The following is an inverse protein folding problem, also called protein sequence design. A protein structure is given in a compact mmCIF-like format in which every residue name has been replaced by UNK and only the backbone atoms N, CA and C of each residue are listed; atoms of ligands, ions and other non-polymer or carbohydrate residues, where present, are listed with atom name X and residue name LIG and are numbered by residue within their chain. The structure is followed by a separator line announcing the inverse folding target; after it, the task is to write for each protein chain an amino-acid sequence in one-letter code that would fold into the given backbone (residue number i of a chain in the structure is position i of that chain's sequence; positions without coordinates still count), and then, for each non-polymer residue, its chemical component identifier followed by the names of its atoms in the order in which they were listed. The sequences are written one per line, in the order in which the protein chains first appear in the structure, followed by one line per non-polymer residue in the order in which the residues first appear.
data_IF_874469265228
#
_entry.id   IF_874469265228
#
_cell.length_a   1.000
_cell.length_b   1.000
_cell.length_c   1.000
_cell.angle_alpha   90.00
_cell.angle_beta   90.00
_cell.angle_gamma   90.00
#
_symmetry.space_group_name_H-M   'P 1'
#
loop_
_entity.id
_entity.type
_entity.pdbx_description
1 polymer ?
#
# COMPACT_ATOMS: atom_id res chain seq x y z
N UNK A 1 -9.01 3.32 -13.07
CA UNK A 1 -9.43 1.63 -11.84
C UNK A 1 -7.91 1.97 -11.98
N UNK A 2 -7.51 2.28 -10.69
CA UNK A 2 -5.86 1.73 -10.60
C UNK A 2 -5.86 0.22 -9.97
N UNK A 3 -5.08 0.32 -11.43
CA UNK A 3 -4.68 -1.50 -11.62
C UNK A 3 -3.25 -2.14 -10.86
N UNK A 4 -2.21 -0.76 -10.62
CA UNK A 4 -0.87 -1.19 -9.99
C UNK A 4 -0.66 -0.53 -9.14
N UNK A 5 0.43 -0.57 -8.45
CA UNK A 5 0.95 -0.06 -7.26
C UNK A 5 1.67 1.28 -7.37
N UNK A 6 1.97 1.72 -8.99
CA UNK A 6 2.51 3.10 -9.45
C UNK A 6 1.61 3.78 -9.59
N UNK A 7 0.09 3.36 -9.95
CA UNK A 7 -0.91 4.24 -10.44
C UNK A 7 -1.48 4.37 -9.41
N UNK A 8 -1.39 3.83 -8.08
CA UNK A 8 -1.57 4.45 -6.86
C UNK A 8 -1.08 5.24 -6.03
N UNK A 9 0.24 5.07 -6.00
CA UNK A 9 1.97 5.82 -5.66
C UNK A 9 1.43 7.11 -6.30
N UNK A 10 0.99 6.96 -8.14
CA UNK A 10 1.03 8.48 -8.49
C UNK A 10 -0.14 9.41 -8.38
N UNK A 11 -1.12 8.66 -8.16
CA UNK A 11 -2.37 9.52 -7.64
C UNK A 11 -2.21 10.36 -6.15
N UNK A 12 -1.60 9.42 -4.97
CA UNK A 12 -1.46 9.40 -3.60
C UNK A 12 -0.81 11.41 -3.72
N UNK A 13 0.18 11.03 -4.71
CA UNK A 13 1.19 11.82 -4.89
C UNK A 13 0.70 13.48 -5.16
N UNK A 14 0.00 13.28 -6.89
CA UNK A 14 -0.80 13.95 -7.20
C UNK A 14 -1.62 14.55 -6.24
N UNK A 15 -2.19 14.07 -5.32
CA UNK A 15 -3.44 14.38 -4.34
C UNK A 15 -2.84 15.09 -3.47
N UNK A 16 -2.33 14.36 -2.34
CA UNK A 16 -1.63 14.81 -1.09
C UNK A 16 -0.24 15.14 -1.56
N UNK A 17 0.54 15.53 -1.99
CA UNK A 17 1.80 15.90 -2.59
C UNK A 17 3.03 14.31 -1.65
N UNK A 18 4.05 14.69 -1.62
CA UNK A 18 5.28 14.14 -0.93
C UNK A 18 4.92 13.80 0.69
N UNK A 19 4.98 13.00 1.41
CA UNK A 19 4.18 12.43 2.84
C UNK A 19 5.35 11.72 3.05
N UNK A 20 5.41 11.19 4.12
CA UNK A 20 6.37 10.11 5.14
C UNK A 20 5.57 9.52 6.52
N UNK A 21 4.41 9.23 6.22
CA UNK A 21 3.71 8.83 7.29
C UNK A 21 3.76 7.40 6.93
N UNK A 22 2.90 6.78 7.88
CA UNK A 22 2.41 5.08 7.35
C UNK A 22 1.20 5.30 6.95
N UNK A 23 1.41 4.96 5.44
CA UNK A 23 0.15 5.52 4.45
C UNK A 23 -0.52 4.30 3.74
N UNK A 24 0.51 2.90 3.39
CA UNK A 24 0.19 1.72 3.13
C UNK A 24 1.26 0.87 3.34
N UNK A 25 0.16 -0.14 2.93
CA UNK A 25 0.75 -1.47 3.01
C UNK A 25 0.01 -2.76 2.32
N UNK A 26 1.32 -3.10 1.76
CA UNK A 26 1.72 -4.05 0.44
C UNK A 26 1.32 -5.08 0.69
N UNK A 27 0.56 -6.14 0.68
CA UNK A 27 0.59 -7.16 1.15
C UNK A 27 0.66 -8.44 -0.60
N UNK A 28 1.35 -9.36 -0.22
CA UNK A 28 1.36 -10.30 -1.17
C UNK A 28 0.44 -11.45 -1.46
N UNK A 29 -0.42 -11.96 -2.34
CA UNK A 29 -1.14 -13.13 -2.38
C UNK A 29 -0.24 -14.22 -1.78
N UNK A 30 0.71 -14.48 -3.05
CA UNK A 30 1.32 -15.60 -3.53
C UNK A 30 2.05 -16.25 -2.34
N UNK A 31 2.41 -15.20 -0.84
CA UNK A 31 3.17 -15.80 0.52
C UNK A 31 2.29 -16.10 1.33
N UNK A 32 2.76 -17.15 2.34
CA UNK A 32 2.37 -18.07 3.42
C UNK A 32 1.55 -16.84 4.18
N UNK A 33 0.16 -17.52 4.77
CA UNK A 33 -0.78 -16.30 5.58
C UNK A 33 0.46 -15.60 6.73
N UNK A 34 0.88 -15.99 6.83
CA UNK A 34 1.74 -14.94 8.16
C UNK A 34 3.32 -14.55 7.58
N UNK A 35 3.14 -13.97 6.14
CA UNK A 35 4.47 -13.45 5.50
C UNK A 35 3.73 -12.76 4.63
N UNK A 36 2.29 -12.31 4.56
CA UNK A 36 1.59 -11.63 2.97
C UNK A 36 2.23 -10.46 3.01
N UNK A 37 2.64 -9.38 3.88
CA UNK A 37 3.11 -7.97 3.95
C UNK A 37 4.67 -8.27 3.03
N UNK A 38 4.59 -7.49 2.02
CA UNK A 38 6.21 -6.96 1.33
C UNK A 38 6.36 -5.45 1.73
N UNK A 39 5.46 -4.76 2.15
CA UNK A 39 5.95 -3.30 2.44
C UNK A 39 4.89 -2.63 3.30
N UNK A 40 5.14 -1.92 3.97
CA UNK A 40 4.65 -0.88 4.77
C UNK A 40 5.31 0.31 4.98
N UNK A 41 4.87 1.43 5.42
CA UNK A 41 5.72 2.97 4.66
C UNK A 41 4.61 3.74 4.16
N UNK A 42 4.89 4.93 3.41
CA UNK A 42 4.49 5.83 2.68
C UNK A 42 4.77 5.34 1.01
N UNK A 43 3.73 6.00 0.50
CA UNK A 43 3.49 6.23 -1.34
C UNK A 43 5.03 6.85 -1.74
N UNK A 44 5.17 7.87 -0.76
CA UNK A 44 6.61 8.14 -1.57
C UNK A 44 8.06 7.59 -1.45
N UNK A 45 7.79 6.28 -0.57
CA UNK A 45 8.99 5.42 -0.20
C UNK A 45 9.00 4.11 -0.60
N UNK A 46 7.64 3.70 -1.51
CA UNK A 46 7.71 2.53 -2.21
C UNK A 46 8.91 1.78 -2.88
N UNK A 47 9.18 0.54 -2.63
CA UNK A 47 10.33 0.32 -3.58
C UNK A 47 10.29 -0.23 -5.22
N UNK A 48 10.42 0.73 -5.93
CA UNK A 48 10.64 0.56 -7.46
C UNK A 48 10.34 -1.14 -8.23
N UNK A 49 10.76 -2.04 -7.37
CA UNK A 49 10.27 -3.42 -7.64
C UNK A 49 9.01 -3.95 -7.56
N UNK A 50 8.48 -2.92 -6.64
CA UNK A 50 6.55 -3.32 -6.27
C UNK A 50 6.19 -2.38 -7.35
N UNK A 51 6.48 -1.30 -8.48
CA UNK A 51 5.68 -0.40 -8.76
C UNK A 51 4.60 -1.47 -10.12
N UNK A 52 5.05 -2.13 -10.51
CA UNK A 52 4.63 -3.07 -12.11
C UNK A 52 4.07 -4.05 -11.29
N UNK A 53 3.69 -4.51 -9.71
CA UNK A 53 2.79 -5.54 -9.18
C UNK A 53 1.08 -4.84 -9.55
N UNK A 54 0.23 -5.56 -10.11
CA UNK A 54 -1.13 -5.36 -10.16
C UNK A 54 -1.84 -5.81 -8.62
N UNK A 55 -2.93 -4.72 -8.60
CA UNK A 55 -3.43 -4.38 -7.27
C UNK A 55 -4.59 -4.97 -7.75
N UNK A 56 -4.82 -6.11 -6.54
CA UNK A 56 -5.94 -7.35 -7.03
C UNK A 56 -7.31 -7.12 -5.64
N UNK A 57 -6.37 -6.34 -4.70
CA UNK A 57 -7.67 -6.26 -3.67
C UNK A 57 -7.47 -4.49 -2.91
N UNK A 58 -8.17 -3.83 -2.12
CA UNK A 58 -7.31 -2.85 -1.91
C UNK A 58 -8.75 -2.33 -0.97
N UNK A 59 -8.43 -1.21 0.02
CA UNK A 59 -8.71 -1.23 1.23
C UNK A 59 -8.52 -0.03 1.79
N UNK A 60 -9.35 0.88 2.87
CA UNK A 60 -8.44 1.62 3.98
C UNK A 60 -9.56 0.75 5.15
N UNK A 61 -7.82 0.86 5.80
CA UNK A 61 -8.28 0.10 7.28
C UNK A 61 -8.50 1.14 8.26
N UNK A 62 -9.89 0.82 8.65
CA UNK A 62 -10.55 1.98 9.14
C UNK A 62 -10.72 1.66 11.49
N UNK A 63 -9.99 0.76 11.25
CA UNK A 63 -10.25 0.02 12.57
C UNK A 63 -8.50 -1.31 12.78
N UNK A 64 -7.71 -1.31 13.75
CA UNK A 64 -6.47 -2.46 13.80
C UNK A 64 -6.21 -2.51 15.21
N UNK A 65 -5.90 -3.50 15.27
CA UNK A 65 -4.99 -3.23 16.70
C UNK A 65 -3.41 -2.83 16.95
N UNK A 66 -3.38 -2.31 15.83
CA UNK A 66 -2.30 -1.30 15.46
C UNK A 66 -2.57 0.07 15.04
N UNK A 67 -2.59 0.60 16.04
CA UNK A 67 -3.32 2.35 16.20
C UNK A 67 -2.47 3.02 14.74
N UNK A 68 -1.36 3.10 14.31
CA UNK A 68 -0.07 3.33 13.30
C UNK A 68 -1.41 3.00 11.67
N UNK A 69 -1.64 2.04 11.84
CA UNK A 69 -2.43 1.71 10.40
C UNK A 69 -3.53 1.76 10.00
N UNK A 70 -4.07 2.92 11.56
CA UNK A 70 -5.81 3.07 11.32
C UNK A 70 -5.35 4.53 10.04
N UNK A 71 -6.26 4.65 8.73
CA UNK A 71 -5.77 5.41 8.06
C UNK A 71 -5.15 4.74 6.68
N UNK A 72 -4.47 4.03 6.84
CA UNK A 72 -3.55 3.42 5.80
C UNK A 72 -4.08 2.95 4.56
N UNK A 73 -4.14 2.81 3.52
CA UNK A 73 -4.02 1.79 2.62
C UNK A 73 -3.58 0.16 2.59
N UNK A 74 -4.38 -0.77 2.65
CA UNK A 74 -4.02 -1.56 2.30
C UNK A 74 -4.22 -2.31 0.98
N UNK A 75 -3.32 -2.99 0.15
CA UNK A 75 -3.30 -3.34 -1.59
C UNK A 75 -2.81 -4.95 -0.82
N UNK A 76 -3.23 -5.58 -1.89
CA UNK A 76 -2.88 -7.20 -1.88
C UNK A 76 -2.57 -6.74 -3.38
N UNK A 77 -1.62 -7.48 -3.27
CA UNK A 77 -0.72 -7.36 -4.90
C UNK A 77 -0.87 -9.15 -5.24
#
# INVERSE_FOLDING_TARGET
MRETVREWQEEWIGTNGLTHELEVIISDSSLEAFRTEVYSGSFADIPPELFDKKVIENGKIIASTVPERIGAYSLLV
#
